data_IF_926223136123
#
_entry.id   IF_926223136123
#
_cell.length_a   1.000
_cell.length_b   1.000
_cell.length_c   1.000
_cell.angle_alpha   90.00
_cell.angle_beta   90.00
_cell.angle_gamma   90.00
#
_symmetry.space_group_name_H-M   'P 1'
#
loop_
_entity.id
_entity.type
_entity.pdbx_description
1 polymer ?
#
# COMPACT_ATOMS: atom_id res chain seq x y z
N UNK A 1 -28.20 -6.80 44.02
CA UNK A 1 -28.63 -7.56 43.05
C UNK A 1 -28.00 -6.83 41.46
N UNK A 2 -29.51 -5.44 41.49
CA UNK A 2 -29.20 -4.79 40.65
C UNK A 2 -27.50 -4.00 40.01
N UNK A 3 -27.21 -4.36 41.47
CA UNK A 3 -25.68 -3.78 41.01
C UNK A 3 -25.05 -4.55 40.32
N UNK A 4 -25.04 -6.12 39.67
CA UNK A 4 -24.44 -6.85 39.00
C UNK A 4 -24.66 -5.92 37.37
N UNK A 5 -25.72 -5.50 37.01
CA UNK A 5 -26.34 -5.14 36.11
C UNK A 5 -25.28 -3.84 36.00
N UNK A 6 -24.46 -2.88 36.40
CA UNK A 6 -23.61 -2.38 36.19
C UNK A 6 -22.38 -2.56 36.04
N UNK A 7 -21.98 -3.85 36.38
CA UNK A 7 -20.50 -4.16 36.05
C UNK A 7 -20.78 -4.60 34.18
N UNK A 8 -21.38 -5.59 34.14
CA UNK A 8 -21.62 -5.88 32.53
C UNK A 8 -21.31 -4.38 31.74
N UNK A 9 -21.48 -3.19 32.32
CA UNK A 9 -21.56 -2.63 31.15
C UNK A 9 -20.38 -2.30 31.19
N UNK A 10 -19.39 -1.83 32.28
CA UNK A 10 -18.17 -1.03 32.49
C UNK A 10 -17.60 -2.24 31.46
N UNK A 11 -17.57 -3.41 31.78
CA UNK A 11 -16.76 -4.22 30.99
C UNK A 11 -16.63 -4.01 29.35
N UNK A 12 -17.71 -3.72 29.08
CA UNK A 12 -17.70 -3.34 27.54
C UNK A 12 -16.96 -2.21 27.38
N UNK A 13 -16.81 -1.32 28.02
CA UNK A 13 -16.84 -0.05 27.81
C UNK A 13 -14.90 0.49 27.76
N UNK A 14 -14.16 -0.60 28.52
CA UNK A 14 -12.60 -1.13 28.96
C UNK A 14 -12.51 -2.09 27.63
N UNK A 15 -13.62 -2.51 26.91
CA UNK A 15 -12.81 -3.60 25.60
C UNK A 15 -12.65 -2.81 24.61
N UNK A 16 -13.61 -2.02 24.41
CA UNK A 16 -13.19 -0.63 23.28
C UNK A 16 -12.21 -0.24 23.11
N UNK A 17 -11.83 0.45 24.45
CA UNK A 17 -10.70 1.21 24.66
C UNK A 17 -9.51 0.54 24.33
N UNK A 18 -9.50 -0.37 24.57
CA UNK A 18 -7.75 -1.24 23.86
C UNK A 18 -7.81 -0.81 22.45
N UNK A 19 -9.23 -1.19 22.19
CA UNK A 19 -8.95 -1.58 20.79
C UNK A 19 -8.41 -0.06 20.32
N UNK A 20 -9.44 1.19 20.40
CA UNK A 20 -9.20 2.46 19.59
C UNK A 20 -7.47 2.77 20.07
N UNK A 21 -6.67 2.23 21.09
CA UNK A 21 -5.31 2.57 21.58
C UNK A 21 -4.26 2.12 20.15
N UNK A 22 -5.19 0.91 20.41
CA UNK A 22 -4.61 0.73 18.93
C UNK A 22 -3.70 1.29 17.56
N UNK A 23 -4.73 1.61 17.46
CA UNK A 23 -5.37 2.22 15.82
C UNK A 23 -4.58 3.57 16.10
N UNK A 24 -4.76 4.35 16.98
CA UNK A 24 -4.52 5.50 17.17
C UNK A 24 -2.96 5.81 17.31
N UNK A 25 -2.47 4.90 17.69
CA UNK A 25 -0.89 5.05 17.85
C UNK A 25 0.28 5.04 16.34
N UNK A 26 -0.77 4.09 15.62
CA UNK A 26 -0.31 3.73 14.19
C UNK A 26 -1.15 5.29 13.32
N UNK A 27 -2.11 6.34 13.73
CA UNK A 27 -2.37 6.97 12.95
C UNK A 27 -0.94 8.12 13.23
N UNK A 28 -0.60 8.87 14.85
CA UNK A 28 0.48 9.74 14.91
C UNK A 28 1.70 9.53 14.46
N UNK A 29 2.04 8.50 14.15
CA UNK A 29 3.38 8.27 13.26
C UNK A 29 3.74 8.36 12.32
N UNK A 30 1.97 8.42 11.16
CA UNK A 30 2.72 8.82 10.09
C UNK A 30 1.86 10.46 9.75
N UNK A 31 1.71 11.52 10.89
CA UNK A 31 0.56 12.66 11.13
C UNK A 31 1.73 13.58 9.69
N UNK A 32 2.92 13.20 10.07
CA UNK A 32 4.12 14.44 9.86
C UNK A 32 4.99 13.65 8.43
N UNK A 33 4.83 12.80 8.06
CA UNK A 33 5.10 12.35 6.79
C UNK A 33 4.22 12.76 5.68
N UNK A 34 4.90 12.69 4.74
CA UNK A 34 3.97 12.47 3.17
C UNK A 34 3.81 11.20 3.07
N UNK A 35 2.85 11.55 2.36
CA UNK A 35 1.75 10.14 1.96
C UNK A 35 1.43 9.89 0.70
N UNK A 36 1.74 8.78 0.16
CA UNK A 36 1.98 8.12 -0.74
C UNK A 36 0.82 7.35 -1.24
N UNK A 37 0.25 7.61 -2.50
CA UNK A 37 -0.91 7.23 -2.76
C UNK A 37 -0.69 6.36 -4.65
N UNK A 38 -0.95 5.49 -4.35
CA UNK A 38 -0.45 4.39 -5.63
C UNK A 38 -1.82 3.91 -6.29
N UNK A 39 -2.23 4.05 -7.60
CA UNK A 39 -3.55 3.14 -8.18
C UNK A 39 -3.08 2.54 -9.27
N UNK A 40 -3.37 1.55 -9.27
CA UNK A 40 -3.03 0.23 -10.22
C UNK A 40 -3.97 -0.22 -11.37
N UNK A 41 -4.15 -0.07 -12.56
CA UNK A 41 -4.90 0.00 -13.56
C UNK A 41 -4.70 -1.36 -14.54
N UNK A 42 -5.48 -1.77 -15.33
CA UNK A 42 -5.49 -2.44 -16.71
C UNK A 42 -5.29 -1.23 -18.01
N UNK A 43 -5.16 -2.13 -18.54
CA UNK A 43 -4.79 -0.57 -19.85
C UNK A 43 -6.49 0.14 -20.28
N UNK A 44 -7.31 -0.25 -19.80
CA UNK A 44 -8.72 0.07 -19.90
C UNK A 44 -8.86 1.45 -18.64
N UNK A 45 -7.67 1.35 -17.78
CA UNK A 45 -7.93 2.45 -16.62
C UNK A 45 -9.26 1.41 -15.41
N UNK A 46 -9.41 0.10 -15.63
CA UNK A 46 -9.93 -0.59 -14.73
C UNK A 46 -9.08 -0.90 -13.17
N UNK A 47 -9.18 -0.39 -12.33
CA UNK A 47 -8.72 -0.75 -10.92
C UNK A 47 -8.01 -2.52 -11.36
N UNK A 48 -7.08 -2.77 -10.80
CA UNK A 48 -6.76 -4.24 -10.38
C UNK A 48 -6.27 -4.73 -8.87
N UNK A 49 -7.14 -5.12 -8.61
CA UNK A 49 -6.94 -5.75 -6.84
C UNK A 49 -5.64 -6.45 -6.89
N UNK A 50 -5.35 -6.70 -5.40
CA UNK A 50 -4.73 -8.18 -5.00
C UNK A 50 -3.30 -7.75 -5.85
N UNK A 51 -2.65 -7.30 -6.96
CA UNK A 51 -1.38 -6.69 -7.03
C UNK A 51 -0.18 -6.54 -5.42
N UNK A 52 0.78 -7.27 -5.81
CA UNK A 52 1.87 -6.85 -5.20
C UNK A 52 2.50 -6.08 -5.16
N UNK A 53 2.60 -5.05 -4.19
CA UNK A 53 3.68 -3.73 -4.52
C UNK A 53 4.39 -4.36 -3.40
N UNK A 54 5.94 -4.23 -4.13
CA UNK A 54 7.04 -4.29 -2.99
C UNK A 54 7.36 -2.70 -2.63
N UNK A 55 7.62 -1.87 -2.12
CA UNK A 55 8.04 -0.85 -1.76
C UNK A 55 9.60 -0.64 -1.12
N UNK A 56 10.57 -0.03 -1.85
CA UNK A 56 11.79 -0.12 -1.35
C UNK A 56 12.38 1.08 -1.25
N UNK A 57 12.63 1.87 -0.35
CA UNK A 57 13.27 2.56 0.19
C UNK A 57 14.77 2.59 0.02
N UNK A 58 15.44 3.33 -0.37
CA UNK A 58 16.96 4.01 -0.53
C UNK A 58 17.77 2.42 -0.58
N UNK A 59 17.44 1.84 -1.67
CA UNK A 59 18.46 0.57 -2.27
C UNK A 59 18.12 -0.52 -1.50
N UNK A 60 16.86 -1.02 -0.51
CA UNK A 60 17.11 -2.30 0.10
C UNK A 60 17.29 -1.55 1.45
N UNK A 61 17.60 -0.31 2.17
CA UNK A 61 17.24 0.34 3.77
C UNK A 61 16.40 -0.26 4.23
N UNK A 62 15.07 0.09 3.31
CA UNK A 62 13.64 -0.08 4.06
C UNK A 62 12.79 -0.95 3.19
N UNK A 63 12.40 -1.99 2.85
CA UNK A 63 11.31 -2.79 2.63
C UNK A 63 10.15 -3.07 2.79
N UNK A 64 8.67 -2.62 2.05
CA UNK A 64 7.81 -2.88 2.82
C UNK A 64 6.81 -3.38 1.62
N UNK A 65 5.57 -4.63 2.04
CA UNK A 65 4.90 -5.14 1.01
C UNK A 65 3.81 -4.82 1.13
N UNK A 66 2.99 -4.56 -0.08
CA UNK A 66 1.37 -4.23 0.28
C UNK A 66 0.93 -5.00 -1.14
N UNK A 67 -0.79 -4.87 -0.90
CA UNK A 67 -1.39 -5.39 -1.91
C UNK A 67 -2.40 -4.09 -2.39
N UNK A 68 -2.82 -4.39 -3.48
CA UNK A 68 -3.64 -3.56 -3.87
C UNK A 68 -5.14 -3.88 -3.40
N UNK A 69 -6.27 -2.71 -2.90
CA UNK A 69 -7.22 -3.51 -2.86
C UNK A 69 -8.52 -3.02 -4.08
N UNK A 70 -9.52 -3.22 -3.80
CA UNK A 70 -10.82 -3.69 -5.24
C UNK A 70 -10.76 -2.05 -5.50
N UNK A 71 -10.22 -1.41 -5.12
CA UNK A 71 -10.04 0.16 -6.18
C UNK A 71 -8.77 0.45 -6.87
N UNK A 72 -8.14 -0.57 -6.42
CA UNK A 72 -6.59 -0.52 -7.03
C UNK A 72 -5.51 0.08 -6.39
N UNK A 73 -5.89 0.04 -4.94
CA UNK A 73 -5.25 1.57 -4.39
C UNK A 73 -4.24 0.39 -3.24
N UNK A 74 -2.98 1.57 -3.38
CA UNK A 74 -2.35 1.15 -2.02
C UNK A 74 -1.77 2.18 -1.49
N UNK A 75 -1.62 2.05 -0.02
CA UNK A 75 -0.62 3.68 0.61
C UNK A 75 0.34 3.26 0.66
N UNK A 76 1.50 4.42 1.21
CA UNK A 76 2.67 4.02 1.94
C UNK A 76 2.89 5.37 2.35
N UNK A 77 3.83 5.56 3.32
CA UNK A 77 4.43 6.69 3.89
C UNK A 77 5.84 6.93 3.59
N UNK A 78 5.93 8.31 3.57
CA UNK A 78 7.44 8.64 3.12
C UNK A 78 8.38 7.98 4.68
N UNK A 79 9.30 7.77 4.47
CA UNK A 79 9.98 8.03 5.83
C UNK A 79 10.54 9.05 6.27
N UNK A 80 11.25 9.07 7.46
CA UNK A 80 11.37 10.99 8.41
C UNK A 80 12.57 10.74 8.19
N UNK A 81 13.42 11.69 7.35
CA UNK A 81 15.04 11.35 7.31
C UNK A 81 15.52 12.86 7.70
N UNK A 82 16.25 13.30 7.16
CA UNK A 82 16.86 14.73 7.70
C UNK A 82 16.35 15.61 6.67
N UNK A 83 15.70 16.82 7.39
CA UNK A 83 15.21 17.99 6.57
C UNK A 83 15.81 18.18 5.31
N UNK A 84 15.65 18.10 4.08
CA UNK A 84 16.09 18.24 3.21
C UNK A 84 16.84 17.55 2.35
N UNK A 85 16.40 15.98 2.95
CA UNK A 85 17.40 15.15 2.10
C UNK A 85 16.51 14.60 1.10
N UNK A 86 16.86 13.64 0.25
CA UNK A 86 16.54 13.13 -0.71
C UNK A 86 16.08 11.81 -0.75
N UNK A 87 14.99 10.62 -0.90
CA UNK A 87 14.94 9.63 -1.23
C UNK A 87 14.77 8.94 -1.86
N UNK A 88 14.69 7.73 -1.99
CA UNK A 88 14.94 7.06 -3.27
C UNK A 88 13.68 6.08 -3.09
N UNK A 89 13.03 6.20 -3.54
CA UNK A 89 11.32 5.07 -3.77
C UNK A 89 11.32 4.25 -5.33
N UNK A 90 11.57 2.90 -5.08
CA UNK A 90 11.23 1.64 -6.10
C UNK A 90 10.48 1.10 -5.68
N UNK A 91 9.58 1.31 -6.22
CA UNK A 91 8.21 0.82 -6.56
C UNK A 91 8.05 -0.72 -7.38
N UNK A 92 7.53 -1.53 -7.08
CA UNK A 92 7.81 -2.83 -8.05
C UNK A 92 6.44 -3.47 -7.93
N UNK A 93 5.88 -3.46 -9.11
CA UNK A 93 4.42 -4.45 -8.79
C UNK A 93 4.39 -5.70 -9.69
N UNK A 94 3.41 -6.69 -9.03
CA UNK A 94 3.93 -8.05 -9.62
C UNK A 94 2.19 -8.76 -9.62
N UNK A 95 1.84 -9.66 -10.63
CA UNK A 95 0.81 -10.31 -10.39
C UNK A 95 1.01 -11.24 -9.69
N UNK A 96 0.14 -11.89 -8.18
CA UNK A 96 0.84 -13.23 -7.93
C UNK A 96 -0.14 -14.40 -8.11
N UNK A 97 -1.49 -13.68 -8.53
CA UNK A 97 -2.58 -14.48 -8.45
C UNK A 97 -2.88 -15.05 -9.80
N UNK A 98 -2.19 -15.05 -10.78
CA UNK A 98 -2.37 -15.39 -11.92
C UNK A 98 -3.85 -14.86 -12.76
N UNK A 99 -4.53 -15.80 -13.07
CA UNK A 99 -6.10 -14.95 -13.94
C UNK A 99 -6.87 -14.31 -13.13
N UNK A 100 -7.01 -14.28 -11.38
CA UNK A 100 -7.69 -13.90 -10.38
C UNK A 100 -7.46 -12.11 -10.95
N UNK A 101 -8.86 -12.12 -10.31
CA UNK A 101 -9.18 -10.32 -10.15
C UNK A 101 -8.43 -9.85 -12.02
N UNK A 102 -9.12 -10.03 -12.73
CA UNK A 102 -8.99 -9.41 -14.08
C UNK A 102 -7.85 -9.92 -14.90
N UNK A 103 -7.58 -11.14 -14.55
CA UNK A 103 -6.35 -11.85 -15.84
C UNK A 103 -5.03 -11.35 -15.07
N UNK A 104 -3.79 -11.77 -15.98
CA UNK A 104 -2.17 -11.91 -15.75
C UNK A 104 -1.65 -11.15 -16.50
N UNK A 105 -1.28 -10.25 -15.33
CA UNK A 105 -0.55 -8.63 -15.91
C UNK A 105 1.37 -8.72 -15.87
N UNK A 106 1.50 -7.64 -16.79
CA UNK A 106 3.31 -8.01 -16.54
C UNK A 106 3.90 -7.20 -15.70
N UNK A 107 4.98 -7.38 -15.08
CA UNK A 107 5.48 -6.65 -13.64
C UNK A 107 5.83 -5.23 -14.35
N UNK A 108 5.98 -4.44 -13.53
CA UNK A 108 6.23 -3.51 -13.90
C UNK A 108 7.42 -2.57 -12.15
N UNK A 109 8.19 -2.10 -12.70
CA UNK A 109 9.38 -1.28 -11.59
C UNK A 109 9.39 -0.18 -12.10
N UNK A 110 9.27 0.70 -11.36
CA UNK A 110 9.82 2.41 -11.31
C UNK A 110 10.17 2.66 -10.00
N UNK A 111 11.25 3.77 -10.10
CA UNK A 111 12.52 4.53 -9.57
C UNK A 111 12.07 5.60 -9.41
N UNK A 112 12.26 6.22 -8.13
CA UNK A 112 12.04 7.57 -8.73
C UNK A 112 12.74 8.01 -7.33
N UNK A 113 13.09 9.85 -7.31
CA UNK A 113 13.75 10.46 -6.85
C UNK A 113 12.67 11.57 -5.54
N UNK A 114 12.74 11.36 -4.28
CA UNK A 114 11.72 11.86 -3.45
C UNK A 114 12.09 12.83 -2.66
N UNK A 115 11.92 14.33 -2.21
CA UNK A 115 12.36 15.31 -1.48
C UNK A 115 11.52 15.26 -0.61
N UNK A 116 11.65 15.10 1.03
CA UNK A 116 10.82 15.51 2.01
C UNK A 116 10.28 16.81 1.73
N UNK A 117 9.25 17.05 1.51
CA UNK A 117 8.13 18.54 1.60
C UNK A 117 6.97 18.15 2.90
N UNK A 118 6.91 19.15 3.00
CA UNK A 118 6.00 19.47 3.90
C UNK A 118 4.23 18.62 3.64
N UNK A 119 3.92 17.76 4.42
CA UNK A 119 2.86 17.08 4.77
C UNK A 119 2.21 16.68 3.23
N UNK A 120 2.45 17.01 1.96
CA UNK A 120 1.86 16.52 0.55
C UNK A 120 1.51 15.22 -0.08
N UNK A 121 0.47 14.82 -0.40
CA UNK A 121 0.04 13.72 -0.24
C UNK A 121 0.39 13.60 -2.06
N UNK A 122 1.34 12.50 -2.06
CA UNK A 122 1.80 12.47 -3.69
C UNK A 122 0.95 10.83 -4.33
N UNK A 123 0.26 11.41 -5.52
CA UNK A 123 0.01 10.41 -6.31
C UNK A 123 0.18 9.50 -7.42
N UNK A 124 0.26 8.39 -7.65
CA UNK A 124 0.71 8.12 -8.34
C UNK A 124 -0.15 7.13 -9.19
N UNK A 125 0.15 6.45 -10.63
CA UNK A 125 -0.68 6.10 -11.26
C UNK A 125 -0.08 4.49 -12.17
N UNK A 126 -0.17 3.49 -11.77
CA UNK A 126 0.10 2.47 -12.60
C UNK A 126 -0.39 1.62 -13.37
N UNK A 127 -0.17 2.13 -14.83
CA UNK A 127 -1.23 1.26 -15.85
C UNK A 127 -0.32 -0.50 -16.24
N UNK A 128 -0.75 -1.54 -15.67
CA UNK A 128 -0.56 -2.55 -16.09
C UNK A 128 -0.53 -3.40 -17.38
N UNK A 129 -0.13 -3.88 -18.22
CA UNK A 129 -0.39 -4.73 -19.60
C UNK A 129 -0.75 -5.92 -19.17
N UNK A 130 -1.56 -6.78 -19.97
CA UNK A 130 -1.71 -7.95 -20.08
C UNK A 130 -0.32 -8.53 -20.61
N UNK A 131 -0.46 -9.77 -19.34
CA UNK A 131 1.29 -10.58 -19.64
C UNK A 131 1.30 -11.26 -21.10
N UNK A 132 1.89 -11.55 -21.84
CA UNK A 132 1.92 -12.29 -23.39
C UNK A 132 1.82 -13.63 -22.85
N UNK A 133 1.41 -14.22 -23.41
CA UNK A 133 1.32 -15.72 -23.25
C UNK A 133 2.57 -16.08 -24.48
N UNK A 134 3.76 -17.26 -23.22
CA UNK A 134 4.98 -17.28 -23.88
C UNK A 134 4.60 -18.83 -24.80
N UNK A 135 3.47 -19.32 -24.57
CA UNK A 135 3.38 -21.12 -24.95
C UNK A 135 3.14 -20.75 -26.22
N UNK A 136 2.84 -19.56 -26.68
CA UNK A 136 2.32 -18.71 -28.12
C UNK A 136 3.51 -18.59 -29.03
N UNK A 137 4.31 -18.69 -28.56
CA UNK A 137 5.66 -18.82 -29.14
C UNK A 137 5.85 -19.54 -30.42
N UNK A 138 5.86 -19.38 -31.48
CA UNK A 138 6.56 -20.41 -32.46
C UNK A 138 7.50 -21.47 -32.40
N UNK A 139 7.41 -22.47 -32.60
CA UNK A 139 8.28 -23.58 -32.16
C UNK A 139 9.38 -23.99 -33.50
N UNK A 140 9.96 -24.00 -33.43
CA UNK A 140 11.16 -24.17 -34.66
C UNK A 140 12.01 -25.35 -34.31
#
# INVERSE_FOLDING_TARGET
MRLITFISAICLGAALVSSCMADMDMSFDNLDNPKIIGKVTDPDDKPIEHIKVTIDWNEGEYIEIKYTDSDGLFTTYMHSGEEGESQILTITLEDIDGDDFGGTFSSRSETMTLLEENNSTINLVYRLNHAIALENSPQF
#
